data_IF_268072499863
#
_entry.id   IF_268072499863
#
_cell.length_a   1.000
_cell.length_b   1.000
_cell.length_c   1.000
_cell.angle_alpha   90.00
_cell.angle_beta   90.00
_cell.angle_gamma   90.00
#
_symmetry.space_group_name_H-M   'P 1'
#
loop_
_entity.id
_entity.type
_entity.pdbx_description
1 polymer ?
#
# COMPACT_ATOMS: atom_id res chain seq x y z
N UNK A 1 12.43 -4.64 -4.16
CA UNK A 1 10.98 -4.18 -4.63
C UNK A 1 9.93 -4.65 -4.44
N UNK A 2 9.08 -4.39 -3.95
CA UNK A 2 7.88 -5.17 -3.63
C UNK A 2 6.91 -5.04 -4.92
N UNK A 3 5.96 -6.50 -4.77
CA UNK A 3 5.25 -6.87 -6.40
C UNK A 3 3.88 -5.84 -5.99
N UNK A 4 3.19 -5.26 -6.82
CA UNK A 4 1.84 -4.67 -6.48
C UNK A 4 1.17 -5.43 -5.69
N UNK A 5 1.31 -6.50 -5.78
CA UNK A 5 0.64 -7.54 -4.68
C UNK A 5 1.15 -7.60 -3.04
N UNK A 6 1.98 -6.95 -3.38
CA UNK A 6 2.72 -7.57 -1.96
C UNK A 6 2.39 -5.32 -1.01
N UNK A 7 2.29 -4.60 -1.88
CA UNK A 7 2.15 -3.57 -1.53
C UNK A 7 0.51 -3.23 -0.89
N UNK A 8 -0.27 -3.98 -1.98
CA UNK A 8 -2.03 -3.71 -1.70
C UNK A 8 -2.20 -4.91 -0.14
N UNK A 9 -1.36 -5.45 0.15
CA UNK A 9 -1.57 -6.58 1.18
C UNK A 9 -1.03 -5.71 2.38
N UNK A 10 0.53 -4.73 2.57
CA UNK A 10 0.47 -3.63 3.19
C UNK A 10 -0.31 -2.73 3.63
N UNK A 11 -1.31 -2.02 2.49
CA UNK A 11 -2.12 -1.23 2.69
C UNK A 11 -3.37 -1.36 3.69
N UNK A 12 -3.59 -3.32 3.21
CA UNK A 12 -4.76 -3.37 3.84
C UNK A 12 -4.16 -4.00 5.48
N UNK A 13 -3.28 -4.42 5.72
CA UNK A 13 -3.03 -4.70 7.15
C UNK A 13 -2.97 -2.98 7.90
N UNK A 14 -2.60 -1.78 6.74
CA UNK A 14 -2.63 -0.52 7.93
C UNK A 14 -3.66 -0.12 8.10
N UNK A 15 -5.02 -0.85 7.62
CA UNK A 15 -6.48 -0.54 7.71
C UNK A 15 -7.21 -0.01 6.62
N UNK A 16 -6.35 0.36 5.12
CA UNK A 16 -7.15 0.26 3.92
C UNK A 16 -8.30 -0.72 3.87
N UNK A 17 -9.19 0.03 3.40
CA UNK A 17 -10.16 -1.36 2.46
C UNK A 17 -10.20 -1.40 0.76
N UNK A 18 -10.54 -2.47 0.46
CA UNK A 18 -10.38 -2.46 -1.02
C UNK A 18 -10.67 -1.72 -1.81
N UNK A 19 -11.75 -0.88 -1.21
CA UNK A 19 -12.29 0.21 -2.27
C UNK A 19 -11.68 1.22 -2.36
N UNK A 20 -11.33 1.55 -1.21
CA UNK A 20 -10.20 2.58 -0.60
C UNK A 20 -8.66 2.61 -1.94
N UNK A 21 -8.16 1.52 -2.03
CA UNK A 21 -6.97 1.10 -2.80
C UNK A 21 -7.26 1.28 -4.40
N UNK A 22 -8.87 0.74 -4.72
CA UNK A 22 -9.65 0.67 -5.96
C UNK A 22 -9.30 2.12 -6.36
N UNK A 23 -9.82 3.05 -5.79
CA UNK A 23 -10.35 4.47 -5.85
C UNK A 23 -8.87 5.48 -5.94
N UNK A 24 -8.03 4.80 -5.19
CA UNK A 24 -6.56 5.47 -5.30
C UNK A 24 -5.57 4.89 -6.45
N UNK A 25 -6.00 4.36 -6.90
CA UNK A 25 -5.98 3.05 -8.19
C UNK A 25 -6.07 3.99 -9.24
N UNK A 26 -7.38 4.45 -8.93
CA UNK A 26 -8.58 5.00 -10.04
C UNK A 26 -7.33 6.35 -10.54
N UNK A 27 -7.58 7.45 -9.40
CA UNK A 27 -7.24 8.50 -9.27
C UNK A 27 -5.07 8.71 -9.72
N UNK A 28 -4.70 8.27 -8.69
CA UNK A 28 -3.44 8.16 -9.13
C UNK A 28 -2.36 7.15 -9.20
N UNK A 29 -3.45 6.02 -10.00
CA UNK A 29 -2.33 5.04 -10.63
C UNK A 29 -1.75 4.12 -10.55
N UNK A 30 -1.33 3.42 -10.84
CA UNK A 30 -0.98 1.72 -10.38
C UNK A 30 0.76 1.78 -9.41
N UNK A 31 1.20 2.64 -9.77
CA UNK A 31 3.05 2.83 -9.38
C UNK A 31 2.75 3.87 -8.47
N UNK A 32 1.79 4.44 -8.12
CA UNK A 32 1.71 5.05 -6.89
C UNK A 32 1.28 4.74 -6.08
N UNK A 33 0.06 3.78 -5.90
CA UNK A 33 -0.21 3.06 -4.96
C UNK A 33 0.64 1.81 -4.81
N UNK A 34 1.70 1.48 -5.54
CA UNK A 34 2.53 1.16 -5.35
C UNK A 34 3.65 1.39 -4.39
N UNK A 35 4.07 2.20 -4.44
CA UNK A 35 5.13 3.42 -3.51
C UNK A 35 4.33 3.46 -2.12
N UNK A 36 3.06 3.64 -1.71
CA UNK A 36 2.58 4.04 -0.56
C UNK A 36 2.60 2.52 -0.09
N UNK A 37 2.22 1.53 -0.92
CA UNK A 37 2.19 0.42 -0.04
C UNK A 37 4.01 -0.16 0.42
N UNK A 38 4.98 -0.02 -0.62
CA UNK A 38 6.20 -0.10 -0.08
C UNK A 38 6.29 1.09 0.91
N UNK A 39 5.82 2.17 1.11
CA UNK A 39 6.22 3.14 2.37
C UNK A 39 5.36 2.26 3.96
N UNK A 40 4.58 1.92 3.44
CA UNK A 40 3.70 1.04 4.60
C UNK A 40 4.01 -0.42 5.10
N UNK A 41 5.02 -1.01 3.73
CA UNK A 41 5.51 -2.24 4.37
C UNK A 41 7.14 -2.03 5.16
N UNK A 42 7.53 -0.92 5.06
CA UNK A 42 8.97 -0.15 5.95
C UNK A 42 8.45 0.19 7.29
N UNK A 43 7.22 0.90 7.16
CA UNK A 43 6.64 1.21 8.63
C UNK A 43 6.65 -0.23 9.21
N UNK A 44 5.76 -1.13 8.56
CA UNK A 44 5.68 -2.41 9.52
C UNK A 44 7.57 -3.12 10.20
N UNK A 45 8.37 -3.00 9.01
CA UNK A 45 9.41 -3.80 9.45
C UNK A 45 10.48 -2.74 10.65
N UNK A 46 10.15 -1.36 10.44
CA UNK A 46 10.64 -0.50 11.40
C UNK A 46 9.93 -0.57 12.90
N UNK A 47 8.90 -0.89 12.91
CA UNK A 47 8.14 -1.33 14.38
C UNK A 47 7.99 0.29 15.09
N UNK A 48 7.64 1.53 14.52
CA UNK A 48 7.68 2.36 15.63
C UNK A 48 5.73 2.62 15.53
N UNK A 49 5.88 2.10 16.51
CA UNK A 49 3.95 2.52 17.15
C UNK A 49 3.85 3.70 17.75
#
# INVERSE_FOLDING_TARGET
MATYGEAVKALLRAGLTHRDIIDLTRADGREEVKKLGELALKDEETGDE
#
